data_IF_404834674436
#
_entry.id   IF_404834674436
#
_cell.length_a   1.000
_cell.length_b   1.000
_cell.length_c   1.000
_cell.angle_alpha   90.00
_cell.angle_beta   90.00
_cell.angle_gamma   90.00
#
_symmetry.space_group_name_H-M   'P 1'
#
loop_
_entity.id
_entity.type
_entity.pdbx_description
1 polymer ?
#
# COMPACT_ATOMS: atom_id res chain seq x y z
N UNK A 1 -18.29 32.87 -27.04
CA UNK A 1 -17.20 32.44 -26.92
C UNK A 1 -16.83 31.62 -24.87
N UNK A 2 -17.03 32.59 -24.16
CA UNK A 2 -16.96 32.59 -22.95
C UNK A 2 -17.67 31.33 -22.23
N UNK A 3 -18.98 30.81 -23.05
CA UNK A 3 -19.25 30.07 -22.20
C UNK A 3 -18.93 28.54 -22.29
N UNK A 4 -18.26 28.28 -24.02
CA UNK A 4 -17.73 26.85 -24.22
C UNK A 4 -16.42 26.86 -23.51
N UNK A 5 -15.55 28.02 -22.90
CA UNK A 5 -14.40 27.92 -21.83
C UNK A 5 -14.91 27.25 -20.94
N UNK A 6 -15.89 27.94 -20.04
CA UNK A 6 -15.88 27.54 -18.82
C UNK A 6 -16.37 26.11 -19.08
N UNK A 7 -17.36 25.64 -19.72
CA UNK A 7 -17.52 24.05 -19.91
C UNK A 7 -16.07 23.08 -20.03
N UNK A 8 -15.32 23.77 -21.04
CA UNK A 8 -14.00 23.18 -21.28
C UNK A 8 -13.10 22.90 -20.11
N UNK A 9 -12.96 24.05 -19.14
CA UNK A 9 -12.24 24.23 -17.95
C UNK A 9 -12.70 23.32 -16.79
N UNK A 10 -14.16 23.24 -17.11
CA UNK A 10 -15.09 22.27 -15.88
C UNK A 10 -14.87 21.28 -16.16
N UNK A 11 -14.54 20.55 -17.43
CA UNK A 11 -14.01 18.80 -17.93
C UNK A 11 -12.82 18.71 -17.69
N UNK A 12 -12.15 19.67 -17.54
CA UNK A 12 -10.54 19.10 -16.75
C UNK A 12 -10.62 19.40 -15.55
N UNK A 13 -11.32 19.94 -14.83
CA UNK A 13 -11.59 19.73 -13.05
C UNK A 13 -12.04 18.80 -12.75
N UNK A 14 -13.05 18.36 -13.69
CA UNK A 14 -13.93 16.58 -13.10
C UNK A 14 -12.67 15.58 -13.50
N UNK A 15 -11.57 15.98 -14.58
CA UNK A 15 -10.90 14.46 -14.92
C UNK A 15 -9.62 14.73 -13.62
N UNK A 16 -9.00 15.42 -12.86
CA UNK A 16 -8.21 15.69 -11.93
C UNK A 16 -9.02 15.36 -10.66
N UNK A 17 -10.35 15.31 -10.45
CA UNK A 17 -10.57 15.25 -9.38
C UNK A 17 -10.65 13.07 -9.21
N UNK A 18 -11.28 12.95 -10.84
CA UNK A 18 -10.94 11.68 -11.05
C UNK A 18 -9.80 11.06 -10.69
N UNK A 19 -8.92 11.84 -11.35
CA UNK A 19 -7.29 10.91 -11.26
C UNK A 19 -6.34 11.37 -9.33
N UNK A 20 -7.13 12.07 -8.84
CA UNK A 20 -7.24 12.03 -7.08
C UNK A 20 -7.50 10.98 -6.53
N UNK A 21 -9.18 10.18 -6.92
CA UNK A 21 -9.38 9.22 -6.36
C UNK A 21 -9.19 7.69 -6.70
N UNK A 22 -8.48 7.92 -7.74
CA UNK A 22 -7.53 6.32 -8.18
C UNK A 22 -6.75 5.64 -7.20
N UNK A 23 -6.21 6.90 -6.36
CA UNK A 23 -5.39 6.43 -5.07
C UNK A 23 -6.16 6.22 -3.65
N UNK A 24 -7.60 6.27 -3.80
CA UNK A 24 -8.16 6.00 -2.80
C UNK A 24 -7.84 4.39 -1.95
N UNK A 25 -7.16 4.17 -0.85
CA UNK A 25 -7.57 3.56 -0.03
C UNK A 25 -7.27 1.89 0.05
N UNK A 26 -5.40 1.99 0.15
CA UNK A 26 -5.08 0.98 -0.35
C UNK A 26 -4.38 0.10 2.12
N UNK A 27 -4.77 -0.83 2.04
CA UNK A 27 -4.33 -1.70 2.76
C UNK A 27 -5.18 -2.94 3.33
N UNK A 28 -4.97 -3.18 5.18
CA UNK A 28 -5.38 -4.20 5.63
C UNK A 28 -6.93 -3.40 6.19
N UNK A 29 -7.24 -4.86 6.21
CA UNK A 29 -8.78 -4.55 6.84
C UNK A 29 -8.73 -6.24 7.78
N UNK A 30 -9.48 -5.81 9.36
CA UNK A 30 -9.59 -6.68 10.14
C UNK A 30 -11.27 -7.12 10.39
N UNK A 31 -12.01 -8.13 10.11
CA UNK A 31 -13.52 -8.23 10.23
C UNK A 31 -13.53 -9.77 10.37
N UNK A 32 -14.48 -9.78 11.02
CA UNK A 32 -14.85 -10.96 11.40
C UNK A 32 -14.39 -12.09 11.32
N UNK A 33 -12.93 -11.93 12.31
CA UNK A 33 -12.19 -13.47 12.35
C UNK A 33 -11.68 -13.77 10.82
N UNK A 34 -11.08 -12.65 10.27
CA UNK A 34 -10.57 -12.78 8.40
C UNK A 34 -9.75 -11.28 8.46
N UNK A 35 -8.70 -12.07 7.62
CA UNK A 35 -7.87 -10.66 7.34
C UNK A 35 -8.06 -10.12 5.48
N UNK A 36 -8.54 -9.22 5.46
CA UNK A 36 -8.35 -8.69 4.07
C UNK A 36 -7.62 -7.74 3.61
N UNK A 37 -6.63 -7.90 3.01
CA UNK A 37 -6.25 -6.78 1.83
C UNK A 37 -7.28 -6.04 0.56
N UNK A 38 -7.35 -4.58 1.11
CA UNK A 38 -8.54 -3.38 0.00
C UNK A 38 -7.35 -2.77 -1.07
N UNK A 39 -7.57 -2.80 -1.94
CA UNK A 39 -7.17 -1.99 -3.22
C UNK A 39 -7.74 -1.56 -4.36
N UNK A 40 -7.50 -1.71 -5.06
CA UNK A 40 -8.84 -1.90 -6.12
C UNK A 40 -9.85 -2.85 -6.07
N UNK A 41 -9.62 -4.14 -5.28
CA UNK A 41 -10.21 -5.13 -4.64
C UNK A 41 -9.94 -5.33 -3.75
N UNK A 42 -11.45 -5.54 -2.65
CA UNK A 42 -11.11 -6.12 -1.12
C UNK A 42 -10.62 -7.69 -1.83
N UNK A 43 -9.65 -8.62 -1.00
CA UNK A 43 -9.17 -9.73 -1.01
C UNK A 43 -9.26 -11.03 0.10
N UNK A 44 -9.44 -11.70 0.34
CA UNK A 44 -9.52 -11.56 1.38
C UNK A 44 -8.05 -12.64 1.65
N UNK A 45 -7.28 -12.84 3.21
CA UNK A 45 -6.02 -13.49 3.46
C UNK A 45 -6.03 -14.92 3.85
N UNK A 46 -6.79 -15.88 2.98
CA UNK A 46 -6.84 -16.98 3.29
C UNK A 46 -5.73 -18.30 4.12
N UNK A 47 -4.52 -17.22 4.43
CA UNK A 47 -3.85 -17.85 4.91
C UNK A 47 -2.89 -16.90 6.09
N UNK A 48 -4.09 -16.03 6.48
CA UNK A 48 -3.89 -15.16 7.95
C UNK A 48 -4.12 -15.45 8.94
N UNK A 49 -3.15 -15.67 10.25
CA UNK A 49 -3.57 -15.38 11.02
C UNK A 49 -4.37 -14.29 11.74
N UNK A 50 -5.56 -14.40 11.92
CA UNK A 50 -6.35 -13.11 12.22
C UNK A 50 -6.01 -12.67 13.62
N UNK A 51 -5.61 -13.29 14.36
CA UNK A 51 -5.30 -13.04 15.62
C UNK A 51 -4.37 -12.52 16.65
N UNK A 52 -3.34 -13.19 15.19
CA UNK A 52 -1.95 -12.39 15.69
C UNK A 52 -1.34 -11.11 14.34
N UNK A 53 -1.75 -10.67 13.42
CA UNK A 53 -1.89 -9.88 12.26
C UNK A 53 -1.71 -8.96 12.53
N UNK A 54 -0.64 -8.19 12.66
CA UNK A 54 0.04 -6.96 13.14
C UNK A 54 0.15 -5.94 11.48
N UNK A 55 -0.08 -5.05 11.37
CA UNK A 55 0.06 -3.87 10.47
C UNK A 55 1.20 -2.98 11.28
N UNK A 56 2.26 -3.15 10.22
CA UNK A 56 3.77 -2.35 11.12
C UNK A 56 3.67 -0.82 10.42
N UNK A 57 3.47 -0.85 9.30
CA UNK A 57 3.26 1.00 9.19
C UNK A 57 1.91 1.40 9.14
N UNK A 58 1.77 2.18 10.05
CA UNK A 58 0.77 3.09 9.90
C UNK A 58 1.06 4.78 9.88
N UNK A 59 0.44 5.22 9.56
CA UNK A 59 -0.08 6.63 8.60
C UNK A 59 0.56 6.84 7.32
N UNK A 60 -0.85 6.64 6.27
CA UNK A 60 -1.02 6.46 4.65
C UNK A 60 -0.15 5.42 4.48
N UNK A 61 -1.04 4.78 3.83
CA UNK A 61 -0.90 3.28 2.76
C UNK A 61 0.00 2.26 3.42
N UNK A 62 -0.38 1.77 4.39
CA UNK A 62 -0.07 0.38 5.34
C UNK A 62 -0.02 -0.68 4.13
N UNK A 63 1.69 -0.99 3.79
CA UNK A 63 1.09 -1.84 2.66
C UNK A 63 1.82 -2.65 3.50
N UNK A 64 2.87 -2.90 4.58
CA UNK A 64 3.73 -4.03 5.11
C UNK A 64 2.76 -4.36 6.50
N UNK A 65 2.18 -5.79 6.37
CA UNK A 65 2.05 -7.05 7.71
C UNK A 65 2.45 -7.74 7.99
N UNK A 66 2.36 -8.31 9.24
CA UNK A 66 2.77 -9.86 9.55
C UNK A 66 1.47 -10.19 10.41
N UNK A 67 2.16 -12.03 10.32
CA UNK A 67 1.15 -13.03 11.44
C UNK A 67 2.22 -13.11 12.34
N UNK A 68 1.95 -14.22 13.24
CA UNK A 68 3.30 -15.64 13.62
C UNK A 68 3.86 -16.20 12.51
N UNK A 69 3.03 -16.67 11.62
CA UNK A 69 3.56 -17.37 10.25
C UNK A 69 4.22 -16.41 9.18
N UNK A 70 3.81 -15.39 8.53
CA UNK A 70 4.18 -14.93 7.50
C UNK A 70 4.23 -13.52 7.39
N UNK A 71 5.24 -12.48 6.76
CA UNK A 71 5.06 -11.35 6.28
C UNK A 71 4.48 -10.92 5.44
N UNK A 72 3.79 -9.98 5.13
CA UNK A 72 2.93 -9.63 4.14
C UNK A 72 3.43 -8.39 3.32
N UNK A 73 3.04 -8.20 2.15
CA UNK A 73 3.31 -6.94 1.36
C UNK A 73 2.17 -6.69 0.39
N UNK A 74 1.60 -5.50 0.57
CA UNK A 74 0.24 -5.67 -0.32
C UNK A 74 -0.59 -6.55 -0.55
N UNK A 75 -0.67 -7.53 0.50
CA UNK A 75 -1.58 -8.59 0.70
C UNK A 75 -0.83 -9.92 0.49
N UNK A 76 0.40 -9.97 -0.32
CA UNK A 76 0.76 -10.79 -0.52
C UNK A 76 1.87 -11.52 0.62
N UNK A 77 2.58 -12.62 0.55
CA UNK A 77 3.13 -13.38 1.61
C UNK A 77 4.63 -12.96 0.48
N UNK A 78 5.53 -12.69 1.35
CA UNK A 78 6.64 -12.38 1.40
C UNK A 78 7.65 -13.99 1.69
N UNK A 79 7.82 -14.37 0.44
CA UNK A 79 8.72 -15.61 0.64
C UNK A 79 10.26 -15.87 1.87
N UNK A 80 10.50 -16.71 2.17
CA UNK A 80 11.99 -16.59 3.06
C UNK A 80 12.52 -15.45 3.95
N UNK A 81 10.82 -14.63 4.42
CA UNK A 81 11.28 -13.93 5.58
C UNK A 81 10.85 -14.29 6.74
N UNK A 82 11.19 -14.14 8.02
CA UNK A 82 11.00 -14.84 8.75
C UNK A 82 10.22 -13.48 9.70
N UNK A 83 8.75 -13.86 10.15
CA UNK A 83 7.78 -12.52 10.70
C UNK A 83 8.58 -12.30 12.12
N UNK A 84 9.55 -12.91 12.76
CA UNK A 84 9.74 -12.62 14.04
C UNK A 84 11.21 -12.13 14.09
N UNK A 85 11.88 -12.20 12.70
CA UNK A 85 13.27 -11.91 13.04
C UNK A 85 14.04 -10.34 12.15
N UNK A 86 13.02 -10.24 11.19
CA UNK A 86 12.88 -9.55 10.22
C UNK A 86 13.06 -7.80 10.64
N UNK A 87 13.89 -7.42 9.84
CA UNK A 87 14.30 -5.83 10.31
C UNK A 87 13.19 -5.02 9.12
N UNK A 88 12.80 -3.53 9.44
CA UNK A 88 12.76 -2.79 8.37
C UNK A 88 14.13 -2.23 8.02
N UNK A 89 14.82 -1.84 7.14
CA UNK A 89 16.20 -1.40 7.07
C UNK A 89 16.44 0.15 6.19
N UNK A 90 15.02 0.41 5.21
CA UNK A 90 14.43 1.76 4.93
C UNK A 90 13.39 1.49 4.42
N UNK A 91 12.71 2.40 4.07
CA UNK A 91 11.24 2.96 3.17
C UNK A 91 11.63 3.39 2.23
N UNK A 92 11.44 2.85 1.24
CA UNK A 92 11.59 3.55 -0.51
C UNK A 92 10.49 4.07 -0.65
N UNK A 93 10.85 5.44 -0.91
CA UNK A 93 9.93 6.62 -1.40
C UNK A 93 9.90 6.44 -2.97
N UNK A 94 8.36 7.08 -3.53
CA UNK A 94 8.26 6.80 -4.92
C UNK A 94 9.34 8.38 -5.50
N UNK A 95 9.53 8.35 -6.76
CA UNK A 95 11.19 9.37 -7.14
C UNK A 95 10.36 10.38 -7.83
N UNK A 96 9.15 10.40 -7.78
CA UNK A 96 8.04 12.13 -8.14
C UNK A 96 7.15 11.99 -6.98
N UNK A 97 7.28 13.13 -6.24
CA UNK A 97 6.22 13.57 -5.63
C UNK A 97 5.18 14.68 -6.12
N UNK A 98 3.98 14.42 -6.65
CA UNK A 98 3.49 15.17 -7.12
C UNK A 98 3.86 16.74 -6.17
N UNK A 99 3.46 18.00 -7.06
CA UNK A 99 3.91 19.41 -6.16
C UNK A 99 2.86 19.29 -5.14
N UNK A 100 1.73 19.17 -5.13
CA UNK A 100 0.80 18.53 -3.92
C UNK A 100 0.69 18.04 -2.57
N UNK A 101 1.74 17.40 -2.79
CA UNK A 101 1.55 16.65 -1.80
C UNK A 101 1.38 15.17 -1.79
N UNK A 102 0.07 15.06 -2.05
CA UNK A 102 -0.81 13.90 -2.21
C UNK A 102 0.30 13.15 -3.08
N UNK A 103 1.39 11.89 -3.11
CA UNK A 103 1.67 11.43 -3.64
C UNK A 103 1.07 9.90 -3.16
N UNK A 104 0.87 8.91 -4.00
CA UNK A 104 0.15 7.36 -3.52
C UNK A 104 1.46 6.88 -3.26
N UNK A 105 1.02 5.91 -1.83
CA UNK A 105 2.11 6.02 -0.62
C UNK A 105 3.39 4.94 -1.19
N UNK A 106 4.04 4.63 -0.33
CA UNK A 106 5.25 4.28 -0.05
C UNK A 106 5.64 3.35 -1.60
N UNK A 107 7.16 3.16 -2.16
CA UNK A 107 7.36 2.76 -2.92
C UNK A 107 8.16 1.28 -3.05
N UNK A 108 8.25 1.17 -1.63
CA UNK A 108 8.81 -0.48 -0.83
C UNK A 108 9.82 0.11 0.51
N UNK A 109 9.78 -1.28 0.28
CA UNK A 109 11.19 -1.52 1.80
C UNK A 109 12.19 -2.36 1.04
N UNK A 110 13.33 -1.70 2.34
CA UNK A 110 14.43 -2.75 2.07
C UNK A 110 14.31 -3.13 3.49
N UNK A 111 13.86 -4.75 3.86
CA UNK A 111 14.00 -5.49 4.41
C UNK A 111 15.23 -6.14 4.98
N UNK A 112 15.59 -6.75 6.23
CA UNK A 112 16.69 -7.26 6.72
C UNK A 112 16.02 -8.91 7.54
N UNK A 113 16.55 -9.95 6.96
CA UNK A 113 16.28 -10.96 7.70
C UNK A 113 17.49 -12.01 7.73
N UNK A 114 18.37 -12.10 9.15
CA UNK A 114 19.67 -12.91 9.32
C UNK A 114 20.98 -12.27 8.56
N UNK A 115 20.75 -10.78 8.16
CA UNK A 115 21.58 -10.50 7.09
C UNK A 115 22.00 -10.66 5.93
N UNK A 116 20.63 -11.07 5.50
CA UNK A 116 20.18 -11.71 3.85
C UNK A 116 18.99 -10.11 3.62
N UNK A 117 19.49 -9.17 2.77
CA UNK A 117 18.45 -7.77 2.53
C UNK A 117 17.66 -8.23 0.75
N UNK A 118 16.50 -7.83 1.20
CA UNK A 118 15.26 -8.00 0.80
C UNK A 118 14.71 -6.89 0.09
N UNK A 119 15.06 -6.26 -1.62
CA UNK A 119 14.30 -5.42 -1.61
C UNK A 119 12.96 -5.47 -2.10
N UNK A 120 11.74 -5.11 -1.56
CA UNK A 120 10.66 -5.07 -2.11
C UNK A 120 9.79 -3.93 -2.08
N UNK A 121 9.09 -4.08 -3.95
CA UNK A 121 8.49 -3.08 -4.57
C UNK A 121 7.61 -3.28 -4.77
N UNK A 122 6.73 -2.43 -5.26
CA UNK A 122 5.36 -2.60 -6.30
C UNK A 122 6.14 -2.52 -7.58
N UNK A 123 5.29 -3.29 -8.15
CA UNK A 123 5.35 -3.86 -9.56
C UNK A 123 4.77 -3.81 -10.36
N UNK A 124 5.04 -2.34 -10.93
CA UNK A 124 4.02 -1.37 -12.05
C UNK A 124 3.90 -1.75 -13.04
#
# INVERSE_FOLDING_TARGET
MKKKLIILAGMFILSQFSFSLSCLFRGYILENDKVYYESREKIQLEAADYKSFEIISSVNYSLLAKDTNNVYYQGKILENINPQTFKIIEEIKPAIRPVWGYGCGSSGYILEDKGIRYEVKEVL
#
